data_IF_777559374558
#
_entry.id   IF_777559374558
#
_cell.length_a   1.000
_cell.length_b   1.000
_cell.length_c   1.000
_cell.angle_alpha   90.00
_cell.angle_beta   90.00
_cell.angle_gamma   90.00
#
_symmetry.space_group_name_H-M   'P 1'
#
loop_
_entity.id
_entity.type
_entity.pdbx_description
1 polymer ?
#
# COMPACT_ATOMS: atom_id res chain seq x y z
N UNK A 1 -2.50 10.68 -11.21
CA UNK A 1 -2.62 10.04 -9.98
C UNK A 1 -2.04 8.55 -10.20
N UNK A 2 -0.99 8.78 -8.78
CA UNK A 2 0.09 7.24 -8.66
C UNK A 2 -0.93 6.03 -9.09
N UNK A 3 -2.05 5.83 -8.78
CA UNK A 3 -2.60 4.39 -8.94
C UNK A 3 -2.78 3.97 -10.40
N UNK A 4 -2.42 4.80 -11.53
CA UNK A 4 -2.53 4.84 -12.43
C UNK A 4 -1.73 3.91 -13.43
N UNK A 5 -0.52 4.03 -12.63
CA UNK A 5 0.83 3.16 -13.43
C UNK A 5 0.76 1.75 -12.98
N UNK A 6 0.22 1.40 -12.17
CA UNK A 6 0.46 0.23 -11.51
C UNK A 6 -0.87 -0.52 -12.43
N UNK A 7 -1.74 -0.38 -12.44
CA UNK A 7 -2.80 -1.11 -13.60
C UNK A 7 -1.92 -1.26 -15.07
N UNK A 8 -1.53 -0.02 -15.74
CA UNK A 8 -0.90 -0.03 -16.94
C UNK A 8 0.46 -1.35 -17.10
N UNK A 9 1.28 -1.60 -15.79
CA UNK A 9 2.43 -2.64 -15.65
C UNK A 9 2.15 -3.65 -14.94
N UNK A 10 0.88 -4.03 -15.15
CA UNK A 10 0.13 -5.29 -14.81
C UNK A 10 0.40 -5.69 -16.01
N UNK A 11 -0.65 -4.55 -16.75
CA UNK A 11 -0.89 -5.31 -17.76
C UNK A 11 0.12 -5.46 -19.62
N UNK A 12 1.17 -4.81 -18.88
CA UNK A 12 2.73 -4.81 -19.61
C UNK A 12 3.71 -5.96 -19.29
N UNK A 13 2.71 -7.02 -18.12
CA UNK A 13 3.64 -8.27 -17.50
C UNK A 13 4.40 -8.43 -16.53
N UNK A 14 5.27 -6.92 -16.38
CA UNK A 14 6.25 -6.45 -15.41
C UNK A 14 5.87 -6.71 -13.67
N UNK A 15 4.57 -6.68 -13.45
CA UNK A 15 3.98 -6.75 -12.10
C UNK A 15 3.17 -7.73 -12.42
N UNK A 16 3.22 -9.00 -11.47
CA UNK A 16 1.88 -9.86 -11.08
C UNK A 16 0.70 -9.81 -11.46
N UNK A 17 -0.12 -9.13 -10.00
CA UNK A 17 -1.17 -8.76 -9.95
C UNK A 17 -1.18 -7.83 -9.06
N UNK A 18 -2.12 -6.92 -9.32
CA UNK A 18 -2.12 -5.78 -8.26
C UNK A 18 -2.78 -6.21 -6.86
N UNK A 19 -2.68 -5.78 -5.79
CA UNK A 19 -3.12 -6.29 -4.35
C UNK A 19 -4.68 -5.52 -4.23
N UNK A 20 -5.80 -6.39 -3.70
CA UNK A 20 -7.16 -5.74 -3.52
C UNK A 20 -7.25 -4.36 -2.90
N UNK A 21 -6.65 -4.04 -1.65
CA UNK A 21 -6.37 -3.18 -1.04
C UNK A 21 -5.44 -2.48 -1.11
N UNK A 22 -5.63 -0.97 -1.53
CA UNK A 22 -4.49 0.19 -1.59
C UNK A 22 -5.02 1.07 -0.52
N UNK A 23 -3.82 1.46 0.44
CA UNK A 23 -3.17 2.39 1.41
C UNK A 23 -2.70 3.81 0.81
N UNK A 24 -3.52 5.16 1.42
CA UNK A 24 -3.39 6.13 1.35
C UNK A 24 -2.87 6.94 2.58
N UNK A 25 -1.87 7.76 3.29
CA UNK A 25 -1.90 8.20 4.48
C UNK A 25 -1.65 9.80 4.42
N UNK A 26 -2.41 10.38 4.94
CA UNK A 26 -2.97 11.74 4.61
C UNK A 26 -1.21 12.72 5.65
N UNK A 27 -0.39 13.03 4.68
CA UNK A 27 1.05 14.04 5.30
C UNK A 27 0.40 14.48 6.50
N UNK A 28 -0.09 14.88 7.23
CA UNK A 28 -0.34 15.51 8.22
C UNK A 28 -1.38 14.59 9.12
N UNK A 29 0.13 13.85 10.29
CA UNK A 29 -0.78 13.00 11.05
C UNK A 29 -0.52 13.73 12.54
N UNK A 30 -1.62 13.99 13.66
CA UNK A 30 -1.57 14.40 14.90
C UNK A 30 -1.25 13.22 15.85
N UNK A 31 -1.32 12.45 15.33
CA UNK A 31 -0.92 11.54 16.58
C UNK A 31 0.13 9.87 15.64
N UNK A 32 1.67 10.67 15.44
CA UNK A 32 2.42 9.83 14.71
C UNK A 32 2.71 8.48 15.69
N UNK A 33 2.05 8.09 16.57
CA UNK A 33 2.36 6.82 17.67
C UNK A 33 1.42 6.18 17.41
N UNK A 34 -0.10 5.98 17.40
CA UNK A 34 -0.96 5.27 17.04
C UNK A 34 -0.61 4.99 15.37
N UNK A 35 -0.79 5.75 14.72
CA UNK A 35 0.64 5.21 13.30
C UNK A 35 1.34 3.96 13.37
N UNK A 36 2.19 4.37 13.80
CA UNK A 36 3.20 3.36 14.12
C UNK A 36 2.57 2.21 14.65
N UNK A 37 2.28 2.37 15.90
CA UNK A 37 1.73 1.02 16.82
C UNK A 37 0.59 0.90 16.62
N UNK A 38 -0.30 1.28 15.77
CA UNK A 38 -1.74 0.34 15.61
C UNK A 38 -1.94 0.26 14.21
N UNK A 39 -1.97 1.45 13.33
CA UNK A 39 -2.38 1.65 12.21
C UNK A 39 -1.38 0.64 11.34
N UNK A 40 -0.18 1.15 10.70
CA UNK A 40 0.86 0.07 10.46
C UNK A 40 0.83 -1.11 10.38
N UNK A 41 0.65 -1.95 11.56
CA UNK A 41 0.54 -2.94 12.00
C UNK A 41 -0.88 -3.94 11.67
N UNK A 42 -1.89 -3.01 11.47
CA UNK A 42 -3.09 -3.59 10.80
C UNK A 42 -3.03 -3.82 9.69
N UNK A 43 -2.62 -2.57 8.75
CA UNK A 43 -1.88 -2.62 7.19
C UNK A 43 -0.85 -4.05 6.87
N UNK A 44 -0.07 -4.02 7.72
CA UNK A 44 0.77 -5.14 6.85
C UNK A 44 0.28 -6.23 7.37
N UNK A 45 -1.10 -6.42 8.30
CA UNK A 45 -1.38 -7.76 8.91
C UNK A 45 -2.26 -8.32 7.46
N UNK A 46 -3.30 -7.17 7.01
CA UNK A 46 -4.09 -6.93 5.73
C UNK A 46 -3.34 -7.67 4.67
N UNK A 47 -1.88 -6.83 4.28
CA UNK A 47 -1.31 -7.25 3.07
C UNK A 47 -0.61 -8.59 3.60
N UNK A 48 -0.20 -9.17 4.76
CA UNK A 48 0.14 -10.40 4.58
C UNK A 48 -1.29 -11.69 4.51
N UNK A 49 -2.38 -10.94 4.84
CA UNK A 49 -3.93 -11.86 4.51
C UNK A 49 -3.72 -12.01 2.73
N UNK A 50 -3.60 -11.00 2.28
CA UNK A 50 -4.00 -10.64 1.02
C UNK A 50 -2.83 -11.72 -0.18
N UNK A 51 -1.42 -11.93 0.48
CA UNK A 51 -0.72 -12.89 0.35
C UNK A 51 0.47 -11.61 -1.19
N UNK A 52 0.69 -10.23 -0.47
CA UNK A 52 1.08 -9.41 -1.03
C UNK A 52 2.67 -9.40 -0.48
N UNK A 53 3.55 -9.74 -2.21
CA UNK A 53 4.74 -10.33 -1.76
C UNK A 53 5.82 -9.12 -1.74
N UNK A 54 5.29 -8.22 -2.48
CA UNK A 54 6.17 -6.30 -2.51
C UNK A 54 5.52 -5.27 -2.28
N UNK A 55 5.42 -4.34 -1.27
CA UNK A 55 4.62 -3.18 -1.36
C UNK A 55 5.41 -1.93 -1.74
N UNK A 56 5.03 -0.92 -2.68
CA UNK A 56 5.57 0.31 -3.24
C UNK A 56 5.09 1.50 -2.57
N UNK A 57 6.68 2.16 -1.73
CA UNK A 57 5.62 3.18 -1.21
C UNK A 57 6.56 4.38 -1.97
N UNK A 58 5.15 5.08 -2.48
CA UNK A 58 5.71 6.26 -2.91
C UNK A 58 5.21 7.40 -2.08
N UNK A 59 6.23 8.94 -2.23
CA UNK A 59 5.67 9.60 -1.43
C UNK A 59 4.65 10.55 -2.37
N UNK A 60 3.82 11.02 -1.64
CA UNK A 60 2.34 12.41 -2.12
C UNK A 60 3.28 13.22 -2.67
#
# INVERSE_FOLDING_TARGET
>A
QPLEIHYQQAQTGVIGQAAPRHYSIMGYILEPEELIHETAPAIIGHLKEDGVDVVLLAPA
#
